data_IF_522355673802
#
_entry.id   IF_522355673802
#
_cell.length_a   1.000
_cell.length_b   1.000
_cell.length_c   1.000
_cell.angle_alpha   90.00
_cell.angle_beta   90.00
_cell.angle_gamma   90.00
#
_symmetry.space_group_name_H-M   'P 1'
#
loop_
_entity.id
_entity.type
_entity.pdbx_description
1 polymer ?
#
# COMPACT_ATOMS: atom_id res chain seq x y z
N UNK A 1 -25.11 6.74 -61.13
CA UNK A 1 -24.70 7.34 -60.24
C UNK A 1 -25.66 6.60 -58.66
N UNK A 2 -24.73 5.59 -58.02
CA UNK A 2 -24.70 5.07 -56.71
C UNK A 2 -23.61 4.85 -55.85
N UNK A 3 -23.93 5.63 -54.78
CA UNK A 3 -22.64 5.61 -53.56
C UNK A 3 -22.88 4.62 -52.82
N UNK A 4 -21.63 3.75 -52.66
CA UNK A 4 -21.87 2.27 -51.94
C UNK A 4 -21.49 3.18 -50.53
N UNK A 5 -22.14 3.15 -49.62
CA UNK A 5 -22.11 4.16 -48.09
C UNK A 5 -20.75 3.16 -47.68
N UNK A 6 -19.69 3.60 -47.26
CA UNK A 6 -18.94 2.41 -46.44
C UNK A 6 -19.23 2.56 -44.78
N UNK A 7 -19.97 1.08 -44.57
CA UNK A 7 -20.47 1.38 -42.78
C UNK A 7 -18.83 0.83 -42.47
N UNK A 8 -18.18 1.48 -42.25
CA UNK A 8 -16.85 1.37 -40.95
C UNK A 8 -17.05 1.07 -39.68
N UNK A 9 -17.05 -0.15 -39.33
CA UNK A 9 -16.86 -0.79 -37.50
C UNK A 9 -15.61 -0.42 -37.65
N UNK A 10 -15.73 0.27 -36.38
CA UNK A 10 -15.16 1.34 -35.45
C UNK A 10 -15.05 0.33 -34.42
N UNK A 11 -14.03 -0.76 -34.32
CA UNK A 11 -13.59 -1.61 -32.73
C UNK A 11 -12.76 -1.19 -31.99
N UNK A 12 -13.80 -0.50 -30.89
CA UNK A 12 -13.05 0.00 -29.76
C UNK A 12 -12.38 -1.23 -29.31
N UNK A 13 -11.63 -0.77 -29.23
CA UNK A 13 -10.54 -1.68 -28.30
C UNK A 13 -10.36 -1.12 -27.05
N UNK A 14 -11.24 -1.35 -26.17
CA UNK A 14 -10.77 -0.99 -24.37
C UNK A 14 -9.57 -1.45 -23.90
N UNK A 15 -8.65 -0.61 -23.75
CA UNK A 15 -7.34 -0.87 -23.28
C UNK A 15 -7.66 -1.45 -21.87
N UNK A 16 -8.19 -2.82 -21.35
CA UNK A 16 -8.11 -3.54 -19.88
C UNK A 16 -6.76 -3.24 -19.37
N UNK A 17 -6.76 -2.03 -19.05
CA UNK A 17 -5.20 -2.25 -17.72
C UNK A 17 -5.40 -3.34 -16.33
N UNK A 18 -4.75 -3.98 -16.26
CA UNK A 18 -5.21 -4.92 -15.18
C UNK A 18 -5.17 -3.87 -14.07
N UNK A 19 -6.43 -4.20 -13.64
CA UNK A 19 -6.21 -3.68 -12.29
C UNK A 19 -5.76 -4.69 -11.31
N UNK A 20 -4.35 -4.76 -10.85
CA UNK A 20 -3.53 -5.76 -9.56
C UNK A 20 -4.36 -5.11 -8.68
N UNK A 21 -4.90 -6.15 -7.88
CA UNK A 21 -5.61 -6.34 -6.61
C UNK A 21 -4.88 -5.94 -5.68
N UNK A 22 -4.85 -5.28 -4.43
CA UNK A 22 -3.40 -5.34 -3.28
C UNK A 22 -3.58 -6.94 -2.95
N UNK A 23 -4.62 -7.86 -3.02
CA UNK A 23 -4.16 -9.68 -2.48
C UNK A 23 -3.32 -9.91 -3.61
N UNK A 24 -3.44 -9.96 -5.04
CA UNK A 24 -2.59 -10.11 -5.98
C UNK A 24 -1.10 -9.58 -6.05
N UNK A 25 -0.90 -8.45 -5.84
CA UNK A 25 0.45 -8.01 -5.32
C UNK A 25 1.23 -8.54 -4.37
N UNK A 26 0.04 -8.81 -2.54
CA UNK A 26 0.59 -9.22 -1.90
C UNK A 26 1.13 -10.76 -2.03
N UNK A 27 0.30 -11.40 -2.66
CA UNK A 27 0.68 -12.84 -2.97
C UNK A 27 1.94 -12.97 -3.87
N UNK A 28 2.29 -12.05 -4.71
CA UNK A 28 3.43 -11.96 -5.47
C UNK A 28 4.49 -11.82 -4.87
N UNK A 29 4.53 -11.14 -3.75
CA UNK A 29 5.74 -11.31 -2.36
C UNK A 29 5.97 -12.34 -1.46
N UNK A 30 5.00 -13.09 -1.50
CA UNK A 30 5.17 -14.27 -0.75
C UNK A 30 4.03 -13.65 0.67
N UNK A 31 3.52 -12.66 0.64
CA UNK A 31 2.95 -11.99 1.99
C UNK A 31 0.98 -12.61 1.88
N UNK A 32 1.56 -13.66 2.24
CA UNK A 32 0.01 -14.51 2.35
C UNK A 32 -0.49 -14.45 3.52
N UNK A 33 -1.82 -13.92 3.22
CA UNK A 33 -2.56 -13.52 4.72
C UNK A 33 -2.44 -12.82 5.73
N UNK A 34 -3.18 -11.44 5.73
CA UNK A 34 -2.53 -10.13 6.23
C UNK A 34 -4.07 -10.17 6.88
N UNK A 35 -4.30 -10.53 8.49
CA UNK A 35 -5.06 -10.27 9.33
C UNK A 35 -5.06 -9.71 10.34
N UNK A 36 -6.25 -8.88 10.99
CA UNK A 36 -5.99 -8.13 12.16
C UNK A 36 -4.62 -8.03 13.07
N UNK A 37 -5.19 -9.50 13.63
CA UNK A 37 -4.28 -10.24 14.85
C UNK A 37 -3.23 -10.51 14.53
N UNK A 38 -3.01 -10.62 13.41
CA UNK A 38 -1.36 -11.21 12.98
C UNK A 38 -1.41 -11.03 11.30
N UNK A 39 -0.03 -9.76 11.08
CA UNK A 39 0.37 -9.47 9.87
C UNK A 39 2.03 -10.04 9.39
N UNK A 40 2.41 -9.53 8.58
CA UNK A 40 3.72 -9.24 8.29
C UNK A 40 4.20 -7.77 7.74
N UNK A 41 5.31 -7.68 8.01
CA UNK A 41 6.12 -6.60 8.11
C UNK A 41 7.44 -6.74 7.13
N UNK A 42 8.06 -6.45 6.12
CA UNK A 42 8.74 -6.01 4.98
C UNK A 42 9.47 -4.99 5.73
N UNK A 43 10.77 -5.57 5.25
CA UNK A 43 12.01 -4.48 5.67
C UNK A 43 13.67 -5.17 4.79
N UNK A 44 14.33 -4.22 5.33
CA UNK A 44 15.64 -4.77 4.57
C UNK A 44 16.06 -4.51 3.38
N UNK A 45 15.34 -3.52 2.39
CA UNK A 45 15.27 -2.56 0.60
C UNK A 45 14.73 -4.27 0.00
N UNK A 46 13.85 -3.24 -0.51
CA UNK A 46 13.14 -4.56 -1.55
C UNK A 46 12.16 -5.54 -1.15
N UNK A 47 11.62 -5.80 0.61
CA UNK A 47 10.97 -6.93 1.53
C UNK A 47 11.91 -7.82 1.22
N UNK A 48 13.24 -7.67 1.28
CA UNK A 48 14.49 -8.15 1.72
C UNK A 48 14.19 -9.84 3.19
N UNK A 49 13.46 -9.16 3.73
CA UNK A 49 13.22 -9.62 6.07
C UNK A 49 11.63 -9.43 5.66
N UNK A 50 11.06 -10.92 6.02
CA UNK A 50 9.63 -10.81 6.70
C UNK A 50 9.33 -11.07 7.80
N UNK A 51 8.98 -10.08 8.64
CA UNK A 51 9.14 -10.21 9.86
C UNK A 51 7.46 -10.44 10.28
N UNK A 52 6.88 -11.39 11.10
CA UNK A 52 5.81 -11.41 11.67
C UNK A 52 4.97 -10.51 12.53
N UNK A 53 4.53 -10.03 12.91
CA UNK A 53 3.88 -8.95 13.77
C UNK A 53 2.42 -9.48 14.49
N UNK A 54 1.88 -9.18 15.55
CA UNK A 54 0.93 -8.83 15.97
C UNK A 54 0.91 -8.20 16.84
N UNK A 55 -1.09 -8.01 16.88
CA UNK A 55 -1.30 -6.73 17.33
C UNK A 55 -2.36 -6.92 18.66
N UNK A 56 -1.87 -6.88 19.50
CA UNK A 56 -2.96 -7.00 20.51
C UNK A 56 -4.63 -5.90 20.29
N UNK A 57 -5.29 -6.39 21.31
CA UNK A 57 -6.42 -5.33 21.49
C UNK A 57 -5.87 -3.74 21.52
N UNK A 58 -4.81 -3.98 22.65
CA UNK A 58 -4.37 -2.45 22.78
C UNK A 58 -3.74 -1.51 21.94
N UNK A 59 -3.12 -2.70 20.76
CA UNK A 59 -2.56 -2.33 20.05
C UNK A 59 -3.57 -0.97 18.66
N UNK A 60 -4.78 -1.99 18.77
CA UNK A 60 -5.68 -2.18 17.42
C UNK A 60 -6.75 -0.96 18.76
N UNK A 61 -6.88 -0.68 19.46
CA UNK A 61 -7.69 0.37 20.28
C UNK A 61 -7.46 2.05 19.96
N UNK A 62 -5.76 2.45 19.59
CA UNK A 62 -5.35 3.27 19.39
C UNK A 62 -5.07 3.81 18.27
N UNK A 63 -5.60 3.04 17.53
CA UNK A 63 -5.23 2.99 15.81
C UNK A 63 -7.09 2.65 15.45
N UNK A 64 -7.88 2.23 15.83
CA UNK A 64 -9.39 2.81 16.37
C UNK A 64 -10.18 4.04 16.33
N UNK A 65 -9.15 4.62 17.45
CA UNK A 65 -9.80 5.69 18.38
C UNK A 65 -9.38 6.78 17.38
N UNK A 66 -8.64 6.72 15.97
CA UNK A 66 -8.16 7.58 15.02
C UNK A 66 -9.64 7.76 14.13
N UNK A 67 -10.26 7.18 14.31
CA UNK A 67 -11.68 7.07 13.36
C UNK A 67 -12.69 7.51 14.01
N UNK A 68 -12.62 7.57 15.37
CA UNK A 68 -13.93 8.37 16.23
C UNK A 68 -13.76 9.59 16.75
N UNK A 69 -14.63 10.47 16.39
CA UNK A 69 -16.03 9.89 15.38
C UNK A 69 -15.66 9.74 13.48
N UNK A 70 -16.90 8.61 13.59
CA UNK A 70 -16.37 8.35 11.78
C UNK A 70 -16.19 9.58 11.22
N UNK A 71 -14.77 8.91 9.77
CA UNK A 71 -14.54 10.35 9.31
C UNK A 71 -16.07 10.62 8.50
N UNK A 72 -16.04 12.42 8.03
CA UNK A 72 -17.70 12.57 7.05
C UNK A 72 -17.45 12.95 5.91
N UNK A 73 -16.05 12.90 5.26
CA UNK A 73 -15.60 13.29 4.12
C UNK A 73 -14.61 12.54 3.87
N UNK A 74 -14.22 12.39 2.58
CA UNK A 74 -13.00 11.45 1.74
C UNK A 74 -11.90 12.40 2.43
N UNK A 75 -11.68 13.65 2.12
CA UNK A 75 -10.44 14.32 2.76
C UNK A 75 -10.07 14.08 4.28
N UNK A 76 -10.83 13.78 5.10
CA UNK A 76 -11.30 13.67 6.45
C UNK A 76 -10.81 12.54 7.07
N UNK A 77 -11.00 11.27 6.14
CA UNK A 77 -10.58 9.99 5.86
C UNK A 77 -9.17 9.87 5.78
N UNK A 78 -8.74 10.49 4.49
CA UNK A 78 -7.40 10.45 4.46
C UNK A 78 -6.28 11.22 5.32
N UNK A 79 -6.75 11.81 6.21
CA UNK A 79 -6.40 12.49 7.38
C UNK A 79 -6.20 11.57 8.39
N UNK A 80 -7.03 10.42 8.48
CA UNK A 80 -7.32 10.32 9.76
C UNK A 80 -6.49 8.87 9.10
N UNK A 81 -6.62 8.47 7.75
CA UNK A 81 -5.22 7.04 7.76
C UNK A 81 -3.56 7.55 7.71
N UNK A 82 -3.84 8.88 7.29
CA UNK A 82 -2.36 9.25 7.48
C UNK A 82 -1.57 8.65 8.77
N UNK A 83 -2.96 9.45 10.12
CA UNK A 83 -2.62 9.05 11.39
C UNK A 83 -2.59 8.29 11.86
N UNK A 84 -3.42 7.21 11.63
CA UNK A 84 -2.99 5.68 11.62
C UNK A 84 -2.08 5.13 10.90
N UNK A 85 -1.20 5.13 9.68
CA UNK A 85 -0.16 4.60 9.24
C UNK A 85 1.12 4.94 10.25
N UNK A 86 0.84 6.80 10.47
CA UNK A 86 1.95 6.62 11.68
C UNK A 86 2.03 5.79 13.07
N UNK A 87 0.71 5.49 13.05
CA UNK A 87 0.39 4.33 14.53
C UNK A 87 1.05 3.13 14.39
N UNK A 88 0.86 2.39 13.30
CA UNK A 88 1.06 1.24 12.73
C UNK A 88 2.57 1.50 12.81
N UNK A 89 3.74 1.91 11.98
CA UNK A 89 5.06 2.05 11.82
C UNK A 89 5.53 2.42 13.34
N UNK A 90 4.70 3.18 13.88
CA UNK A 90 5.23 2.79 15.62
C UNK A 90 5.49 1.97 16.17
N UNK A 91 4.31 1.25 16.05
CA UNK A 91 4.25 -0.02 16.94
C UNK A 91 4.48 -1.12 16.02
N UNK A 92 4.81 -1.44 15.34
CA UNK A 92 5.62 -2.05 14.13
C UNK A 92 6.70 -2.26 14.66
N UNK A 93 7.42 -0.64 14.33
CA UNK A 93 8.95 -1.05 14.58
C UNK A 93 9.37 -0.69 15.68
N UNK A 94 8.67 -1.08 16.61
CA UNK A 94 8.94 -1.28 17.95
C UNK A 94 8.95 -3.24 18.05
N UNK A 95 8.03 -3.73 17.44
CA UNK A 95 8.68 -5.00 17.56
C UNK A 95 9.35 -5.65 16.41
N UNK A 96 9.76 -5.24 15.40
CA UNK A 96 10.60 -5.39 14.50
C UNK A 96 12.15 -4.82 14.46
N UNK A 97 12.11 -3.90 15.73
CA UNK A 97 13.18 -3.23 15.47
C UNK A 97 13.48 -2.37 14.20
N UNK A 98 12.56 -1.95 13.75
CA UNK A 98 12.66 -1.08 12.36
C UNK A 98 12.19 0.55 12.82
N UNK A 99 11.82 0.67 14.52
CA UNK A 99 12.03 1.87 14.76
C UNK A 99 13.41 2.95 14.44
N UNK A 100 14.57 2.13 14.08
CA UNK A 100 15.30 2.64 13.92
C UNK A 100 15.89 3.04 12.39
N UNK A 101 14.75 3.08 11.63
CA UNK A 101 14.78 3.93 10.07
C UNK A 101 14.91 5.18 9.99
N UNK A 102 15.86 5.71 8.99
CA UNK A 102 15.61 7.11 8.86
C UNK A 102 15.04 7.12 7.22
N UNK A 103 14.75 8.32 7.29
CA UNK A 103 14.19 8.82 6.03
C UNK A 103 14.70 8.89 4.70
N UNK A 104 14.42 8.22 3.52
CA UNK A 104 15.05 8.46 2.19
C UNK A 104 15.68 7.02 1.57
N UNK A 105 15.49 6.45 0.46
CA UNK A 105 16.04 5.47 0.01
C UNK A 105 17.25 5.41 0.07
N UNK A 106 18.66 5.00 0.14
CA UNK A 106 19.90 5.43 0.23
C UNK A 106 20.73 5.79 1.47
N UNK A 107 19.72 6.54 1.82
CA UNK A 107 20.65 7.83 3.28
C UNK A 107 20.99 6.84 4.06
N UNK A 108 20.22 5.45 4.72
CA UNK A 108 21.00 4.04 4.93
C UNK A 108 20.65 2.73 4.64
N UNK A 109 22.04 2.21 4.23
CA UNK A 109 21.13 0.59 3.94
C UNK A 109 21.72 -0.31 5.27
N UNK A 110 20.30 -1.27 5.08
CA UNK A 110 20.20 -1.86 6.09
C UNK A 110 19.36 -2.99 6.73
N UNK A 111 18.92 -4.16 7.35
CA UNK A 111 18.31 -4.93 7.43
C UNK A 111 17.24 -4.45 8.75
N UNK A 112 17.11 -3.43 9.06
CA UNK A 112 16.15 -2.86 10.01
C UNK A 112 15.68 -0.96 9.02
N UNK A 113 16.35 -1.27 7.56
CA UNK A 113 15.91 0.37 7.03
C UNK A 113 14.64 -0.31 5.81
N UNK A 114 13.83 0.75 5.63
CA UNK A 114 12.99 0.58 4.50
C UNK A 114 13.05 1.31 3.69
N UNK A 115 13.08 0.78 2.39
CA UNK A 115 13.30 1.33 1.05
C UNK A 115 11.58 1.70 0.68
N UNK A 116 11.29 2.36 -0.71
CA UNK A 116 10.09 3.00 -1.40
C UNK A 116 9.44 1.34 -1.61
N UNK A 117 10.49 0.12 -1.45
CA UNK A 117 9.32 -0.95 -1.67
C UNK A 117 8.91 -1.42 -0.65
N UNK A 118 9.51 -1.29 0.76
CA UNK A 118 9.52 -2.07 2.12
C UNK A 118 8.01 -1.09 2.29
N UNK A 119 8.30 0.58 2.50
CA UNK A 119 7.32 1.58 2.67
C UNK A 119 5.48 1.05 1.43
N UNK A 120 5.70 1.10 0.91
CA UNK A 120 4.59 1.04 -0.34
C UNK A 120 4.18 -0.38 0.39
N UNK A 121 4.58 -1.42 0.49
CA UNK A 121 4.37 -2.73 0.88
C UNK A 121 3.58 -2.58 2.10
N UNK A 122 4.46 -2.25 3.03
CA UNK A 122 3.59 -2.17 4.69
C UNK A 122 2.40 -1.27 4.61
N UNK A 123 2.41 -0.02 4.08
CA UNK A 123 1.66 0.93 3.64
C UNK A 123 0.33 0.26 3.14
N UNK A 124 0.26 -1.06 1.93
CA UNK A 124 -0.43 -1.79 1.61
C UNK A 124 -1.13 -2.60 2.46
N UNK A 125 -0.19 -3.07 2.84
CA UNK A 125 -1.08 -4.16 4.51
C UNK A 125 -1.89 -3.46 5.51
N UNK A 126 -0.98 -2.54 6.25
CA UNK A 126 -1.96 -1.52 6.94
C UNK A 126 -3.08 -1.16 6.75
N UNK A 127 -3.17 -0.53 5.32
CA UNK A 127 -4.50 -0.26 4.69
C UNK A 127 -5.19 -1.28 4.30
N UNK A 128 -4.64 -2.59 3.95
CA UNK A 128 -5.97 -3.42 4.30
C UNK A 128 -6.83 -4.19 5.24
N UNK A 129 -5.50 -4.06 6.69
CA UNK A 129 -6.35 -4.33 8.21
C UNK A 129 -7.37 -3.71 8.18
N UNK A 130 -6.67 -2.25 7.35
CA UNK A 130 -7.78 -0.79 8.22
C UNK A 130 -9.13 -0.92 7.53
N UNK A 131 -9.22 -1.84 6.04
CA UNK A 131 -10.28 -1.98 5.31
C UNK A 131 -10.89 -2.96 5.80
N UNK A 132 -10.72 -4.24 6.23
CA UNK A 132 -10.75 -5.42 6.71
C UNK A 132 -11.61 -5.47 8.30
N UNK A 133 -11.01 -3.63 8.96
CA UNK A 133 -11.69 -3.54 10.68
C UNK A 133 -12.53 -2.51 10.22
N UNK A 134 -13.36 -2.84 8.56
CA UNK A 134 -14.28 -1.56 8.77
C UNK A 134 -14.16 -0.03 8.55
N UNK A 135 -13.16 0.04 8.63
CA UNK A 135 -12.45 1.69 9.10
C UNK A 135 -12.30 2.82 7.63
N UNK A 136 -12.39 2.07 6.82
CA UNK A 136 -12.59 2.49 5.77
C UNK A 136 -13.56 3.02 4.92
N UNK A 137 -14.80 3.95 4.80
CA UNK A 137 -15.87 4.02 4.26
C UNK A 137 -15.90 4.83 2.56
N UNK A 138 -14.80 5.53 2.75
CA UNK A 138 -14.88 6.21 1.28
C UNK A 138 -13.95 5.96 0.34
N UNK A 139 -12.71 5.54 1.30
CA UNK A 139 -11.92 4.82 -0.07
C UNK A 139 -11.92 2.89 0.23
N UNK A 140 -11.20 2.76 -1.11
CA UNK A 140 -10.83 1.02 -1.10
C UNK A 140 -9.75 0.88 -1.40
N UNK A 141 -9.19 0.11 -1.27
CA UNK A 141 -7.38 -0.40 -1.32
C UNK A 141 -7.02 -1.39 -2.50
N UNK A 142 -5.95 -0.48 -3.36
CA UNK A 142 -5.79 -1.44 -4.37
C UNK A 142 -4.23 -1.86 -4.64
N UNK A 143 -3.63 -2.63 -5.70
CA UNK A 143 -2.52 -2.67 -5.73
C UNK A 143 -1.72 -1.75 -6.12
N UNK A 144 -0.13 -1.27 -5.20
CA UNK A 144 0.50 -0.17 -5.61
C UNK A 144 0.80 -0.55 -6.99
N UNK A 145 0.92 0.94 -7.88
CA UNK A 145 1.56 0.99 -9.04
C UNK A 145 2.51 1.89 -9.29
N UNK A 146 3.41 1.00 -10.37
CA UNK A 146 4.98 1.30 -10.41
C UNK A 146 5.04 2.18 -11.63
N UNK A 147 5.68 3.22 -11.57
CA UNK A 147 5.90 3.88 -13.12
C UNK A 147 7.71 3.88 -13.01
N UNK A 148 7.78 3.11 -14.50
CA UNK A 148 9.36 3.00 -14.56
C UNK A 148 9.90 4.08 -15.65
N UNK A 149 11.29 5.19 -15.36
CA UNK A 149 11.35 6.10 -16.51
C UNK A 149 11.79 5.72 -17.52
N UNK A 150 11.18 5.36 -18.29
CA UNK A 150 11.53 5.04 -20.01
C UNK A 150 12.53 6.33 -20.91
N UNK A 151 11.93 7.12 -20.27
CA UNK A 151 12.79 8.45 -20.97
C UNK A 151 13.83 9.50 -20.30
N UNK A 152 13.52 9.22 -18.87
CA UNK A 152 14.55 9.98 -17.95
C UNK A 152 15.49 9.19 -17.81
N UNK A 153 17.17 8.92 -18.16
CA UNK A 153 18.08 8.21 -17.68
C UNK A 153 18.27 9.20 -15.99
N UNK A 154 18.28 8.66 -15.02
CA UNK A 154 18.52 9.42 -14.14
C UNK A 154 17.43 9.73 -12.63
N UNK A 155 16.19 9.13 -13.42
CA UNK A 155 14.87 8.94 -12.09
C UNK A 155 14.52 7.39 -11.53
N UNK A 156 14.75 6.77 -10.70
CA UNK A 156 14.25 5.70 -10.15
C UNK A 156 13.03 5.26 -10.82
N UNK A 157 12.94 4.13 -10.28
CA UNK A 157 11.73 3.71 -10.32
C UNK A 157 11.00 3.72 -9.46
N UNK A 158 9.45 4.81 -8.93
CA UNK A 158 8.58 4.97 -8.17
C UNK A 158 7.39 3.92 -8.09
N UNK A 159 7.54 3.80 -6.38
CA UNK A 159 5.50 3.00 -6.60
C UNK A 159 5.17 3.56 -5.48
N UNK A 160 3.69 3.87 -6.19
CA UNK A 160 2.60 4.84 -4.98
C UNK A 160 2.68 3.77 -3.46
N UNK A 161 2.18 4.38 -2.59
CA UNK A 161 2.02 3.63 -1.18
C UNK A 161 0.54 4.06 -0.94
#
# INVERSE_FOLDING_TARGET
>A
MKRFLALSLLLLSACASNETTYQHYLSGKGLESQLPERFQHCHGYGCKHITPVRFTQNDWSVIEAVFIPPPATPAAEREAIKTAIGLFEQRVGAQTGTNVDIHGTFTKVGDKQLDCVDESTNTTIYLSLLQQKGLLRFHRVEGPTMRVPIIHAGRWPHQTA
#
